data_IF_424765098341
#
_entry.id   IF_424765098341
#
_cell.length_a   1.000
_cell.length_b   1.000
_cell.length_c   1.000
_cell.angle_alpha   90.00
_cell.angle_beta   90.00
_cell.angle_gamma   90.00
#
_symmetry.space_group_name_H-M   'P 1'
#
loop_
_entity.id
_entity.type
_entity.pdbx_description
1 polymer ?
#
# COMPACT_ATOMS: atom_id res chain seq x y z
N UNK A 1 7.04 -12.44 16.91
CA UNK A 1 8.47 -12.20 15.83
C UNK A 1 9.16 -11.16 16.89
N UNK A 2 9.92 -11.23 18.27
CA UNK A 2 10.65 -10.33 18.46
C UNK A 2 11.29 -9.47 17.71
N UNK A 3 11.34 -9.79 16.83
CA UNK A 3 12.34 -8.85 15.60
C UNK A 3 11.53 -9.44 14.02
N UNK A 4 10.64 -8.58 13.80
CA UNK A 4 10.28 -8.51 12.75
C UNK A 4 10.52 -7.46 11.81
N UNK A 5 11.06 -6.49 12.09
CA UNK A 5 11.81 -5.99 11.29
C UNK A 5 13.41 -6.56 10.60
N UNK A 6 14.16 -7.21 11.27
CA UNK A 6 15.07 -8.17 10.24
C UNK A 6 14.72 -8.90 9.30
N UNK A 7 13.29 -9.19 9.14
CA UNK A 7 12.92 -9.84 7.89
C UNK A 7 12.43 -9.29 6.83
N UNK A 8 12.34 -7.99 7.02
CA UNK A 8 11.28 -6.94 5.99
C UNK A 8 13.13 -6.43 4.87
N UNK A 9 12.46 -6.74 4.13
CA UNK A 9 13.65 -6.52 2.69
C UNK A 9 13.85 -4.81 2.66
N UNK A 10 12.62 -4.41 2.82
CA UNK A 10 12.52 -2.81 1.98
C UNK A 10 10.84 -2.54 2.07
N UNK A 11 10.88 -0.91 1.44
CA UNK A 11 9.80 -0.43 1.38
C UNK A 11 9.30 -0.30 -0.17
N UNK A 12 8.32 -0.01 -0.32
CA UNK A 12 7.57 0.47 -1.25
C UNK A 12 6.59 1.16 -1.50
N UNK A 13 6.04 2.29 -2.52
CA UNK A 13 4.98 2.80 -2.51
C UNK A 13 3.74 1.44 -2.89
N UNK A 14 2.27 1.24 -2.82
CA UNK A 14 1.51 0.19 -3.51
C UNK A 14 0.54 1.10 -3.90
N UNK A 15 -0.88 0.67 -4.45
CA UNK A 15 -2.03 1.41 -4.65
C UNK A 15 -2.52 -0.13 -4.62
N UNK A 16 -3.36 -0.19 -3.91
CA UNK A 16 -4.18 -1.05 -3.59
C UNK A 16 -5.75 -0.99 -3.80
N UNK A 17 -6.08 -1.04 -5.15
CA UNK A 17 -7.00 -1.03 -6.31
C UNK A 17 -8.12 -1.95 -5.84
N UNK A 18 -9.44 -1.10 -5.52
CA UNK A 18 -10.80 -2.42 -5.64
C UNK A 18 -11.52 -2.12 -6.81
N UNK A 19 -12.24 -3.34 -7.41
CA UNK A 19 -13.22 -3.38 -8.44
C UNK A 19 -14.46 -3.17 -7.49
N UNK A 20 -14.85 -2.20 -7.08
CA UNK A 20 -16.08 -1.72 -6.46
C UNK A 20 -17.34 -2.54 -6.28
N UNK A 21 -17.37 -2.61 -7.93
CA UNK A 21 -18.84 -3.54 -8.36
C UNK A 21 -18.38 -5.07 -8.08
N UNK A 22 -17.37 -5.68 -7.92
CA UNK A 22 -17.44 -6.69 -7.90
C UNK A 22 -17.18 -7.38 -6.44
N UNK A 23 -16.59 -6.25 -5.44
CA UNK A 23 -16.95 -6.22 -3.94
C UNK A 23 -18.51 -6.24 -3.47
N UNK A 24 -19.68 -5.25 -4.78
CA UNK A 24 -20.81 -4.99 -4.11
C UNK A 24 -21.57 -6.46 -4.28
N UNK A 25 -21.51 -7.04 -5.78
CA UNK A 25 -21.71 -8.23 -6.34
C UNK A 25 -21.73 -9.29 -5.24
N UNK A 26 -20.68 -9.33 -4.70
CA UNK A 26 -19.77 -10.59 -3.52
C UNK A 26 -20.13 -10.30 -2.05
N UNK A 27 -21.40 -9.65 -2.08
CA UNK A 27 -21.50 -9.00 -0.59
C UNK A 27 -20.63 -8.49 0.57
N UNK A 28 -19.72 -7.85 -0.14
CA UNK A 28 -18.48 -7.18 0.51
C UNK A 28 -17.07 -7.52 0.85
N UNK A 29 -17.50 -8.77 0.05
CA UNK A 29 -16.04 -9.75 0.25
C UNK A 29 -15.22 -9.06 -0.93
N UNK A 30 -13.94 -8.96 -0.57
CA UNK A 30 -13.15 -8.37 -1.34
C UNK A 30 -11.80 -9.41 -2.17
N UNK A 31 -11.92 -10.69 -1.87
CA UNK A 31 -11.26 -11.63 -2.66
C UNK A 31 -11.16 -11.16 -4.40
N UNK A 32 -12.33 -11.18 -4.79
CA UNK A 32 -12.27 -11.01 -6.48
C UNK A 32 -12.12 -9.42 -6.61
N UNK A 33 -12.33 -8.52 -5.83
CA UNK A 33 -12.49 -7.32 -5.86
C UNK A 33 -11.10 -6.85 -6.09
N UNK A 34 -10.22 -7.40 -5.23
CA UNK A 34 -9.02 -7.13 -5.30
C UNK A 34 -7.84 -8.24 -5.99
N UNK A 35 -8.13 -9.33 -6.68
CA UNK A 35 -7.43 -10.32 -7.42
C UNK A 35 -7.13 -10.39 -8.83
N UNK A 36 -7.40 -9.22 -9.24
CA UNK A 36 -7.26 -9.10 -10.82
C UNK A 36 -6.19 -8.71 -11.47
N UNK A 37 -5.77 -8.57 -12.60
CA UNK A 37 -4.57 -8.29 -13.23
C UNK A 37 -4.49 -7.16 -13.00
N UNK A 38 -3.15 -6.51 -12.49
CA UNK A 38 -2.97 -5.01 -12.05
C UNK A 38 -3.69 -4.55 -11.54
N UNK A 39 -4.23 -4.96 -10.36
CA UNK A 39 -4.88 -4.39 -9.63
C UNK A 39 -4.54 -3.83 -8.22
N UNK A 40 -2.93 -4.12 -8.03
CA UNK A 40 -1.80 -3.88 -7.25
C UNK A 40 -0.40 -3.25 -7.59
N UNK A 41 -0.60 -2.49 -8.15
CA UNK A 41 0.42 -2.07 -8.87
C UNK A 41 1.66 -1.91 -7.69
N UNK A 42 3.14 -1.73 -7.89
CA UNK A 42 4.04 -1.50 -6.95
C UNK A 42 5.61 -0.93 -7.60
N UNK A 43 5.89 -0.10 -6.80
CA UNK A 43 6.71 0.75 -7.03
C UNK A 43 7.08 2.72 -6.57
N UNK A 44 8.13 3.14 -6.95
CA UNK A 44 8.57 2.96 -8.36
C UNK A 44 10.12 1.80 -8.13
N UNK A 45 10.38 1.60 -6.98
CA UNK A 45 11.55 0.80 -6.69
C UNK A 45 11.41 0.60 -5.03
N UNK A 46 11.78 -0.17 -4.65
CA UNK A 46 12.44 -0.92 -3.27
C UNK A 46 13.50 -0.07 -2.77
N UNK A 47 13.29 0.54 -1.68
CA UNK A 47 14.07 1.39 -0.57
C UNK A 47 14.38 0.45 0.43
N UNK A 48 15.60 0.13 0.80
CA UNK A 48 16.23 -1.06 1.43
C UNK A 48 17.29 -0.66 2.11
N UNK A 49 17.03 -0.75 3.79
CA UNK A 49 18.16 -0.29 4.65
C UNK A 49 18.38 1.17 4.56
N UNK A 50 19.33 2.21 5.21
CA UNK A 50 19.24 3.59 5.28
C UNK A 50 18.91 4.21 6.46
N UNK A 51 18.01 5.44 6.20
CA UNK A 51 16.99 6.50 7.25
C UNK A 51 15.86 6.53 7.07
N UNK A 52 15.48 5.39 6.17
CA UNK A 52 14.01 5.06 6.13
C UNK A 52 13.18 5.01 7.18
N UNK A 53 12.41 5.89 7.98
CA UNK A 53 11.66 5.40 8.96
C UNK A 53 10.24 4.97 8.83
N UNK A 54 10.19 3.85 8.51
CA UNK A 54 9.17 3.61 8.02
C UNK A 54 7.65 3.67 9.02
N UNK A 55 7.75 4.16 10.36
CA UNK A 55 6.65 4.28 11.42
C UNK A 55 6.34 5.83 10.88
N UNK A 56 7.20 6.81 10.43
CA UNK A 56 7.24 7.96 10.20
C UNK A 56 7.48 8.58 8.77
N UNK A 57 6.66 8.03 7.82
CA UNK A 57 6.53 8.69 6.51
C UNK A 57 5.35 9.13 6.48
N UNK A 58 5.81 10.47 5.32
CA UNK A 58 4.72 10.95 4.86
C UNK A 58 3.77 10.49 3.75
N UNK A 59 3.05 10.35 3.60
CA UNK A 59 2.30 9.66 2.46
C UNK A 59 0.87 10.74 1.50
N UNK A 60 1.05 10.87 0.68
CA UNK A 60 -0.08 11.94 -0.37
C UNK A 60 -0.76 10.76 -1.43
N UNK A 61 -1.65 11.01 -1.83
CA UNK A 61 -2.41 10.28 -3.28
C UNK A 61 -3.00 11.57 -3.91
N UNK A 62 -2.95 11.65 -5.31
CA UNK A 62 -3.07 12.51 -6.04
C UNK A 62 -3.76 11.90 -7.12
N UNK A 63 -5.26 12.44 -7.67
CA UNK A 63 -5.60 11.96 -8.53
C UNK A 63 -6.00 13.02 -9.96
N UNK A 64 -5.35 12.85 -11.21
CA UNK A 64 -5.14 14.11 -12.30
C UNK A 64 -3.77 15.74 -11.55
N UNK A 65 -3.20 15.33 -10.74
CA UNK A 65 -2.38 16.18 -9.79
C UNK A 65 -2.91 16.95 -8.95
N UNK A 66 -4.93 16.60 -8.13
CA UNK A 66 -5.01 17.17 -7.14
C UNK A 66 -4.75 16.17 -6.07
N UNK A 67 -4.78 16.65 -4.97
CA UNK A 67 -4.65 15.63 -3.94
C UNK A 67 -5.57 15.59 -3.53
N UNK A 68 -5.67 14.27 -2.78
CA UNK A 68 -7.45 13.33 -2.53
C UNK A 68 -7.08 13.26 -0.90
N UNK A 69 -5.54 13.20 -0.36
CA UNK A 69 -5.39 13.25 1.07
C UNK A 69 -3.87 12.55 1.15
N UNK A 70 -3.63 12.89 2.30
CA UNK A 70 -2.28 12.81 3.04
C UNK A 70 -2.50 12.42 3.64
N UNK A 71 -1.18 11.74 5.11
CA UNK A 71 -1.28 11.56 6.31
C UNK A 71 0.61 10.67 6.52
N UNK A 72 0.33 10.62 7.57
CA UNK A 72 1.64 10.00 8.00
C UNK A 72 1.72 8.77 8.76
N UNK A 73 2.29 7.53 8.19
CA UNK A 73 2.31 6.39 9.13
C UNK A 73 2.48 6.45 10.51
N UNK A 74 2.56 7.33 11.29
CA UNK A 74 2.69 7.64 12.86
C UNK A 74 1.72 8.03 12.95
N UNK A 75 0.45 7.83 12.33
CA UNK A 75 -0.60 8.31 12.44
C UNK A 75 -1.64 6.76 12.74
N UNK A 76 -0.72 5.50 12.03
CA UNK A 76 -1.30 4.17 11.88
C UNK A 76 -1.50 3.64 13.54
N UNK A 77 -2.88 2.38 13.96
CA UNK A 77 -2.85 2.29 15.07
C UNK A 77 -1.71 0.73 15.26
N UNK A 78 -0.73 0.63 14.60
CA UNK A 78 0.05 -0.29 15.04
C UNK A 78 1.30 0.27 14.19
N UNK A 79 2.66 -0.17 14.38
CA UNK A 79 3.75 -0.28 14.03
C UNK A 79 3.87 -1.13 12.62
N UNK A 80 4.55 -0.95 11.88
CA UNK A 80 5.32 -2.38 10.89
C UNK A 80 5.67 -2.93 10.81
N UNK A 81 6.79 -3.29 12.03
CA UNK A 81 7.05 -4.15 12.49
C UNK A 81 6.08 -5.20 13.52
N UNK A 82 5.05 -5.01 14.09
CA UNK A 82 3.79 -5.60 14.71
C UNK A 82 2.89 -6.25 13.56
N UNK A 83 2.33 -5.43 12.96
CA UNK A 83 1.64 -5.57 11.54
C UNK A 83 2.85 -6.94 10.88
N UNK A 84 3.88 -6.97 10.60
CA UNK A 84 4.58 -7.82 10.04
C UNK A 84 4.54 -9.65 11.09
N UNK A 85 4.74 -8.90 12.37
CA UNK A 85 4.44 -10.23 13.04
C UNK A 85 3.26 -10.71 13.46
N UNK A 86 1.76 -9.87 13.41
CA UNK A 86 0.73 -10.47 13.15
C UNK A 86 0.23 -11.29 11.96
N UNK A 87 0.87 -10.59 10.68
CA UNK A 87 0.73 -11.58 9.64
C UNK A 87 1.54 -12.74 9.95
N UNK A 88 2.50 -12.86 10.36
CA UNK A 88 3.24 -13.80 10.05
C UNK A 88 2.78 -15.21 11.25
N UNK A 89 2.02 -14.58 12.17
CA UNK A 89 1.18 -15.50 13.19
C UNK A 89 0.31 -16.49 12.29
N UNK A 90 -0.19 -15.78 11.40
CA UNK A 90 -1.85 -16.19 10.32
C UNK A 90 -0.94 -16.93 9.35
N UNK A 91 -0.05 -16.94 9.04
CA UNK A 91 0.33 -17.27 7.54
C UNK A 91 1.79 -17.00 7.37
N UNK A 92 2.36 -18.23 6.85
CA UNK A 92 4.09 -18.31 6.44
C UNK A 92 4.01 -17.13 5.93
N UNK A 93 4.87 -16.55 5.78
CA UNK A 93 5.67 -15.20 4.90
C UNK A 93 6.85 -15.78 4.49
N UNK A 94 6.97 -15.36 2.95
CA UNK A 94 7.88 -16.19 2.06
C UNK A 94 8.91 -14.68 1.54
N UNK A 95 10.01 -14.96 0.99
CA UNK A 95 10.75 -13.83 0.52
C UNK A 95 10.27 -13.44 -0.70
N UNK A 96 9.84 -12.15 -1.19
CA UNK A 96 8.36 -11.72 -1.93
C UNK A 96 7.10 -11.51 -1.93
N UNK A 97 6.86 -11.81 -0.29
CA UNK A 97 5.85 -11.57 -0.10
C UNK A 97 5.29 -9.84 -0.05
N UNK A 98 4.36 -9.42 -0.07
CA UNK A 98 4.10 -7.76 -0.12
C UNK A 98 3.22 -7.98 1.17
N UNK A 99 3.01 -6.80 2.16
CA UNK A 99 2.47 -6.36 3.26
C UNK A 99 1.65 -4.63 2.88
N UNK A 100 0.47 -5.15 2.41
CA UNK A 100 0.00 -3.49 2.55
C UNK A 100 -0.60 -3.03 3.84
N UNK A 101 0.18 -1.65 4.60
CA UNK A 101 -0.34 -1.25 5.23
C UNK A 101 -1.42 -0.44 5.69
N UNK A 102 -2.31 -0.40 4.31
CA UNK A 102 -3.14 1.23 4.30
C UNK A 102 -3.06 2.04 3.72
N UNK A 103 -3.84 3.08 3.34
CA UNK A 103 -3.86 4.48 3.15
C UNK A 103 -4.38 5.48 3.82
N UNK A 104 -3.71 6.50 4.14
CA UNK A 104 -4.63 7.54 4.40
C UNK A 104 -6.28 8.05 3.91
N UNK A 105 -6.05 7.47 2.51
CA UNK A 105 -6.94 8.33 1.64
C UNK A 105 -7.58 7.46 0.60
N UNK A 106 -8.39 7.51 -0.12
CA UNK A 106 -8.96 6.69 -1.30
C UNK A 106 -10.13 7.53 -1.84
N UNK A 107 -10.55 6.79 -2.67
CA UNK A 107 -11.89 7.48 -3.64
C UNK A 107 -11.92 6.70 -4.76
N UNK A 108 -13.08 6.86 -5.52
CA UNK A 108 -13.60 6.14 -6.75
C UNK A 108 -12.21 7.26 -7.90
N UNK A 109 -11.69 5.70 -8.54
CA UNK A 109 -10.95 6.00 -9.91
C UNK A 109 -11.35 5.72 -11.48
N UNK A 110 -11.51 6.61 -12.31
CA UNK A 110 -12.23 7.10 -13.30
C UNK A 110 -10.92 6.13 -14.49
N UNK A 111 -11.80 5.58 -15.57
CA UNK A 111 -11.29 5.46 -16.50
C UNK A 111 -10.33 6.46 -17.28
N UNK A 112 -9.15 6.55 -17.61
CA UNK A 112 -8.09 7.96 -18.09
C UNK A 112 -7.67 8.65 -16.96
N UNK A 113 -8.27 8.57 -16.01
CA UNK A 113 -7.45 9.16 -14.84
C UNK A 113 -6.03 8.88 -14.30
N UNK A 114 -5.01 9.63 -14.05
CA UNK A 114 -3.71 9.38 -13.41
C UNK A 114 -3.70 9.42 -11.75
N UNK A 115 -3.51 8.45 -11.60
CA UNK A 115 -3.18 8.34 -10.28
C UNK A 115 -1.69 8.11 -9.12
N UNK A 116 -1.22 9.04 -8.38
CA UNK A 116 0.10 9.29 -7.89
C UNK A 116 0.20 8.74 -6.70
N UNK A 117 0.40 7.52 -6.44
CA UNK A 117 1.41 7.61 -4.37
C UNK A 117 2.38 8.18 -4.24
N UNK A 118 2.58 8.86 -3.47
CA UNK A 118 4.05 9.58 -2.87
C UNK A 118 4.10 8.82 -1.52
N UNK A 119 5.15 8.56 -1.20
CA UNK A 119 5.93 7.58 0.06
C UNK A 119 7.42 8.84 0.21
N UNK A 120 7.57 9.65 1.48
CA UNK A 120 8.66 10.51 1.20
C UNK A 120 9.72 9.37 1.97
N UNK A 121 10.98 9.81 0.98
CA UNK A 121 11.96 8.83 1.35
C UNK A 121 12.17 7.56 0.53
N UNK A 122 10.94 7.33 -0.30
CA UNK A 122 10.05 6.28 -1.30
C UNK A 122 10.48 7.03 -2.66
N UNK A 123 9.80 7.84 -2.57
CA UNK A 123 9.13 8.56 -4.44
C UNK A 123 8.14 8.38 -4.48
N UNK A 124 7.83 8.48 -5.79
CA UNK A 124 5.95 8.56 -6.43
C UNK A 124 5.52 7.43 -7.22
N UNK A 125 4.95 6.52 -6.84
CA UNK A 125 4.01 5.44 -7.94
C UNK A 125 3.37 6.45 -8.74
N UNK A 126 2.94 6.03 -10.02
CA UNK A 126 2.23 6.68 -10.69
C UNK A 126 1.44 5.90 -12.00
N UNK A 127 0.69 5.57 -11.97
CA UNK A 127 -0.35 4.96 -12.72
C UNK A 127 -1.10 5.20 -13.54
N UNK A 128 -1.87 4.60 -14.58
CA UNK A 128 -3.22 5.42 -15.40
C UNK A 128 -4.34 4.24 -15.55
N UNK A 129 -5.22 4.91 -14.99
CA UNK A 129 -6.62 4.13 -14.79
C UNK A 129 -6.94 3.32 -16.30
N UNK A 130 -7.16 2.13 -16.29
CA UNK A 130 -7.17 1.66 -17.78
C UNK A 130 -8.90 1.25 -17.91
#
# INVERSE_FOLDING_TARGET
>A
VEDASSVILGYTCANDLTAADAARDDGGALGRAKSWDTACPLGPWITVGGDFDPDNAEISVRINGEERGSGSTSQMGYSVARIVSYVSGICTLLPGDVILTGTPAGGPLKHGERVEVEVAGIGTLTNLAM
#
